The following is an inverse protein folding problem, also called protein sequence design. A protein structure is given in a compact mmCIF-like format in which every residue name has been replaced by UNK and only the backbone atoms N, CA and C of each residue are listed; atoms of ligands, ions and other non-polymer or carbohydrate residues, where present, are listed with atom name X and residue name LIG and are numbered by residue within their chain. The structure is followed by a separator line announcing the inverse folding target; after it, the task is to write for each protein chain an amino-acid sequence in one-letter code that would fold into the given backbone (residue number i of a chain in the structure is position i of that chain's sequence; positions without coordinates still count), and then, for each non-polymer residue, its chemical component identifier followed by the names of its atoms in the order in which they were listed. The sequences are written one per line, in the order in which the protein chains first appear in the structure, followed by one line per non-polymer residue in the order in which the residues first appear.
data_IF_302158248388
#
_entry.id   IF_302158248388
#
_cell.length_a   1.000
_cell.length_b   1.000
_cell.length_c   1.000
_cell.angle_alpha   90.00
_cell.angle_beta   90.00
_cell.angle_gamma   90.00
#
_symmetry.space_group_name_H-M   'P 1'
#
loop_
_entity.id
_entity.type
_entity.pdbx_description
1 polymer ?
#
# COMPACT_ATOMS: atom_id res chain seq x y z
N UNK A 1 -2.81 15.22 -33.50
CA UNK A 1 -2.32 15.57 -32.18
C UNK A 1 -1.44 14.33 -31.34
N UNK A 2 -0.22 14.77 -31.15
CA UNK A 2 0.02 13.10 -30.51
C UNK A 2 -0.56 13.33 -28.90
N UNK A 3 -0.95 11.88 -28.88
CA UNK A 3 -1.40 11.39 -27.38
C UNK A 3 -0.36 12.04 -26.37
N UNK A 4 -0.46 13.17 -25.60
CA UNK A 4 0.31 13.51 -24.29
C UNK A 4 0.46 11.66 -23.44
N UNK A 5 1.54 11.92 -23.53
CA UNK A 5 1.74 10.21 -22.52
C UNK A 5 1.74 10.54 -21.30
N UNK A 6 1.01 10.00 -20.11
CA UNK A 6 1.01 10.40 -19.15
C UNK A 6 1.69 9.26 -18.37
N UNK A 7 2.40 9.37 -16.67
CA UNK A 7 2.76 8.80 -15.78
C UNK A 7 1.86 8.88 -14.81
N UNK A 8 1.56 7.57 -14.54
CA UNK A 8 0.33 7.45 -13.27
C UNK A 8 1.28 6.78 -12.09
N UNK A 9 1.08 7.39 -10.81
CA UNK A 9 1.51 7.12 -9.36
C UNK A 9 0.66 6.70 -8.43
N UNK A 10 0.73 5.11 -7.98
CA UNK A 10 -0.24 4.75 -7.23
C UNK A 10 -0.07 4.95 -5.84
N UNK A 11 -0.95 5.38 -5.06
CA UNK A 11 -0.93 5.75 -3.72
C UNK A 11 -0.96 4.82 -2.81
N UNK A 12 -0.10 4.25 -1.66
CA UNK A 12 -0.71 3.51 -0.43
C UNK A 12 0.27 4.28 0.55
N UNK A 13 -0.68 3.50 1.92
CA UNK A 13 -0.43 4.20 3.16
C UNK A 13 0.67 2.80 3.71
N UNK A 14 1.69 3.12 4.16
CA UNK A 14 2.00 2.06 4.97
C UNK A 14 2.11 2.16 6.99
N UNK A 15 2.31 1.09 7.60
CA UNK A 15 2.02 1.32 8.74
C UNK A 15 3.38 0.24 9.61
N UNK A 16 4.02 0.94 10.70
CA UNK A 16 5.18 0.02 11.31
C UNK A 16 4.53 -0.36 12.64
N UNK A 17 4.41 -1.77 12.82
CA UNK A 17 3.59 -1.85 14.35
C UNK A 17 4.83 -3.01 14.76
N UNK A 18 4.78 -2.90 16.09
CA UNK A 18 5.76 -3.99 16.86
C UNK A 18 4.50 -5.68 16.48
N UNK A 19 5.57 -6.63 16.63
CA UNK A 19 5.22 -7.55 15.77
C UNK A 19 4.25 -8.33 17.23
N UNK A 20 5.14 -8.19 18.92
CA UNK A 20 4.44 -8.66 19.89
C UNK A 20 4.93 -7.52 21.09
N UNK A 21 3.56 -6.96 21.24
CA UNK A 21 3.50 -6.21 22.82
C UNK A 21 4.40 -6.88 24.26
N UNK A 22 4.32 -8.14 24.20
CA UNK A 22 5.68 -8.51 25.46
C UNK A 22 7.14 -8.79 25.09
N UNK A 23 7.54 -7.24 24.95
CA UNK A 23 9.12 -7.51 25.23
C UNK A 23 9.76 -8.22 25.89
N UNK A 24 10.30 -9.85 25.51
CA UNK A 24 11.63 -10.09 26.30
C UNK A 24 12.61 -9.02 26.12
N UNK A 25 13.12 -8.48 27.30
CA UNK A 25 14.16 -7.59 27.32
C UNK A 25 15.62 -7.91 26.80
N UNK A 26 15.91 -9.62 26.56
CA UNK A 26 17.12 -10.24 26.15
C UNK A 26 17.30 -10.34 24.54
N UNK A 27 16.38 -10.12 23.81
CA UNK A 27 16.15 -10.41 22.09
C UNK A 27 16.41 -9.72 21.02
N UNK A 28 15.71 -8.24 21.67
CA UNK A 28 15.97 -7.08 20.54
C UNK A 28 17.00 -5.77 20.91
N UNK A 29 18.14 -6.01 20.31
CA UNK A 29 19.42 -4.45 20.07
C UNK A 29 18.95 -3.44 21.22
N UNK A 30 18.94 -3.65 22.52
CA UNK A 30 19.08 -2.51 23.72
C UNK A 30 17.67 -1.69 23.49
N UNK A 31 16.38 -2.59 23.19
CA UNK A 31 15.15 -1.79 23.45
C UNK A 31 14.78 -2.14 24.93
N UNK A 32 14.28 -1.10 25.34
CA UNK A 32 13.98 -0.96 27.01
C UNK A 32 12.49 -1.48 27.13
N UNK A 33 11.57 -0.69 26.12
CA UNK A 33 10.49 -0.24 26.18
C UNK A 33 9.47 -0.40 25.07
N UNK A 34 8.05 -0.82 24.99
CA UNK A 34 7.28 -0.65 23.91
C UNK A 34 7.15 0.48 23.25
N UNK A 35 7.13 1.75 24.23
CA UNK A 35 7.21 3.49 23.62
C UNK A 35 8.38 3.68 23.10
N UNK A 36 9.56 3.16 23.66
CA UNK A 36 10.68 3.41 22.93
C UNK A 36 10.75 2.58 21.14
N UNK A 37 10.16 1.47 21.39
CA UNK A 37 10.12 1.04 19.97
C UNK A 37 9.09 1.67 18.47
N UNK A 38 8.19 2.17 19.73
CA UNK A 38 6.90 3.12 18.96
C UNK A 38 7.74 4.50 18.32
N UNK A 39 8.98 4.87 19.22
CA UNK A 39 9.21 6.54 18.82
C UNK A 39 10.21 6.08 17.96
N UNK A 40 11.19 4.99 18.03
CA UNK A 40 11.91 4.79 16.74
C UNK A 40 11.34 4.14 15.72
N UNK A 41 10.38 3.62 15.39
CA UNK A 41 10.00 3.13 14.34
C UNK A 41 10.50 3.41 12.80
N UNK A 42 10.50 4.55 12.49
CA UNK A 42 10.54 5.55 11.50
C UNK A 42 12.22 5.57 11.52
N UNK A 43 12.97 5.34 12.31
CA UNK A 43 14.64 4.90 12.30
C UNK A 43 15.05 3.55 11.99
N UNK A 44 14.17 2.64 12.42
CA UNK A 44 14.22 1.37 12.67
C UNK A 44 14.06 1.03 10.59
N UNK A 45 12.90 1.72 10.39
CA UNK A 45 12.61 1.09 9.05
C UNK A 45 13.20 2.01 7.84
N UNK A 46 13.35 3.44 7.81
CA UNK A 46 14.85 3.93 7.37
C UNK A 46 16.02 2.82 7.25
N UNK A 47 16.47 2.60 8.77
CA UNK A 47 17.69 1.60 8.48
C UNK A 47 17.49 0.34 7.87
N UNK A 48 15.85 -0.23 7.44
CA UNK A 48 15.13 -1.34 6.99
C UNK A 48 15.88 -1.23 5.40
N UNK A 49 15.29 -0.54 4.78
CA UNK A 49 15.19 0.13 3.96
C UNK A 49 16.49 0.68 3.17
N UNK A 50 17.52 1.11 3.69
CA UNK A 50 18.62 1.42 3.11
C UNK A 50 19.63 -0.07 3.20
N UNK A 51 19.27 -0.75 4.29
CA UNK A 51 20.49 -1.95 4.59
C UNK A 51 20.08 -2.72 3.52
N UNK A 52 19.00 -3.09 2.75
CA UNK A 52 18.53 -4.11 1.77
C UNK A 52 19.55 -3.94 0.23
N UNK A 53 20.22 -5.04 0.40
CA UNK A 53 21.12 -4.45 -0.59
C UNK A 53 20.39 -5.49 -2.63
N UNK A 54 19.60 -6.42 -1.70
CA UNK A 54 19.10 -7.11 -3.13
C UNK A 54 17.84 -7.82 -2.33
N UNK A 55 16.69 -7.18 -3.40
CA UNK A 55 15.48 -7.40 -3.02
C UNK A 55 15.21 -9.20 -3.90
N UNK A 56 15.04 -10.35 -2.70
CA UNK A 56 14.43 -11.70 -3.49
C UNK A 56 13.03 -11.43 -3.76
N UNK A 57 13.19 -11.70 -5.38
CA UNK A 57 12.19 -11.80 -6.23
C UNK A 57 12.38 -13.81 -6.86
N UNK A 58 11.00 -14.28 -6.93
CA UNK A 58 11.41 -15.50 -7.15
C UNK A 58 10.66 -15.50 -9.01
N UNK A 59 10.46 -14.63 -9.47
CA UNK A 59 10.52 -14.48 -10.65
C UNK A 59 11.27 -14.26 -12.21
N UNK A 60 12.38 -12.97 -10.98
CA UNK A 60 13.30 -12.25 -11.92
C UNK A 60 14.39 -11.27 -10.93
N UNK A 61 15.20 -10.99 -11.73
CA UNK A 61 16.20 -10.15 -10.77
C UNK A 61 15.56 -8.78 -10.58
N UNK A 62 15.86 -8.16 -9.71
CA UNK A 62 15.29 -6.57 -9.78
C UNK A 62 16.70 -5.62 -9.08
N UNK A 63 16.70 -4.89 -9.40
CA UNK A 63 17.99 -3.88 -9.32
C UNK A 63 17.17 -2.66 -8.54
N UNK A 64 17.79 -1.67 -8.24
CA UNK A 64 17.44 -1.04 -7.12
C UNK A 64 18.42 0.20 -6.89
N UNK A 65 18.11 1.62 -7.12
CA UNK A 65 19.17 2.55 -6.53
C UNK A 65 17.97 3.68 -6.04
N UNK A 66 18.47 4.11 -5.01
CA UNK A 66 17.99 5.90 -4.15
C UNK A 66 18.72 6.88 -5.38
N UNK A 67 17.53 7.58 -5.73
CA UNK A 67 17.63 8.61 -6.84
C UNK A 67 18.10 10.15 -6.13
N UNK A 68 17.43 10.03 -5.04
CA UNK A 68 16.95 11.29 -3.94
C UNK A 68 16.89 10.93 -2.51
N UNK A 69 17.26 11.80 -1.52
CA UNK A 69 17.35 11.57 -0.66
C UNK A 69 16.77 13.00 0.31
N UNK A 70 15.58 13.15 0.85
CA UNK A 70 15.72 14.78 1.12
C UNK A 70 14.67 14.16 2.55
N UNK A 71 14.95 14.71 3.83
CA UNK A 71 15.07 14.35 5.01
C UNK A 71 13.94 12.56 5.30
N UNK A 72 12.34 12.94 5.28
CA UNK A 72 12.42 11.79 5.60
C UNK A 72 12.01 11.03 4.31
N UNK A 73 11.94 11.89 3.12
CA UNK A 73 11.83 11.57 2.21
C UNK A 73 12.65 10.52 1.03
N UNK A 74 12.44 9.57 0.82
CA UNK A 74 13.17 8.66 -0.51
C UNK A 74 12.20 8.54 -1.55
N UNK A 75 13.21 8.31 -2.56
CA UNK A 75 13.30 8.34 -4.11
C UNK A 75 13.94 7.39 -4.77
N UNK A 76 13.44 6.03 -4.94
CA UNK A 76 14.37 4.56 -5.27
C UNK A 76 13.77 4.90 -7.09
N UNK A 77 14.28 4.36 -7.45
CA UNK A 77 14.30 3.94 -8.96
C UNK A 77 14.23 2.56 -8.80
N UNK A 78 13.75 1.64 -9.05
CA UNK A 78 13.70 0.08 -9.36
C UNK A 78 14.16 0.18 -11.14
N UNK A 79 14.33 -1.41 -11.27
CA UNK A 79 14.44 -1.79 -12.47
C UNK A 79 14.44 -3.65 -12.24
N UNK A 80 13.11 -4.21 -13.16
CA UNK A 80 12.99 -5.49 -13.19
C UNK A 80 13.76 -6.04 -14.38
N UNK A 81 14.58 -7.15 -14.41
CA UNK A 81 14.59 -7.95 -15.92
C UNK A 81 13.70 -8.77 -16.40
N UNK A 82 13.14 -8.42 -17.61
CA UNK A 82 12.04 -8.98 -18.12
C UNK A 82 13.11 -8.92 -19.80
N UNK A 83 12.49 -10.12 -20.22
CA UNK A 83 12.79 -10.80 -21.59
C UNK A 83 11.74 -10.28 -22.33
N UNK A 84 12.38 -9.26 -23.64
CA UNK A 84 11.37 -8.92 -24.70
C UNK A 84 11.60 -10.07 -25.96
N UNK A 85 10.75 -10.95 -26.68
CA UNK A 85 10.47 -11.27 -27.80
C UNK A 85 10.35 -10.39 -28.54
N UNK A 86 11.10 -10.41 -29.90
CA UNK A 86 11.10 -9.59 -30.64
C UNK A 86 11.27 -10.65 -32.10
N UNK A 87 10.12 -10.29 -33.04
CA UNK A 87 10.30 -11.00 -34.43
C UNK A 87 11.21 -9.96 -35.26
N UNK A 88 12.11 -10.39 -36.15
CA UNK A 88 12.83 -10.32 -37.12
C UNK A 88 12.23 -9.89 -38.48
N UNK A 89 13.42 -8.78 -39.29
CA UNK A 89 12.42 -8.74 -40.80
C UNK A 89 12.07 -10.26 -41.19
N UNK A 90 13.13 -11.44 -41.23
CA UNK A 90 13.19 -12.73 -41.35
C UNK A 90 12.27 -13.80 -40.42
N UNK A 91 11.30 -12.97 -39.75
CA UNK A 91 10.17 -13.59 -39.10
C UNK A 91 10.75 -14.61 -38.32
N UNK A 92 11.88 -14.41 -37.35
CA UNK A 92 12.56 -15.51 -36.66
C UNK A 92 12.48 -14.60 -35.10
N UNK A 93 12.08 -15.49 -33.88
CA UNK A 93 12.17 -14.72 -32.84
C UNK A 93 13.66 -14.39 -32.26
N UNK A 94 13.79 -13.57 -31.02
CA UNK A 94 14.97 -13.01 -30.51
C UNK A 94 14.78 -12.28 -29.15
N UNK A 95 15.33 -13.06 -27.90
CA UNK A 95 15.08 -12.52 -26.93
C UNK A 95 15.83 -11.51 -26.63
N UNK A 96 15.27 -10.23 -26.20
CA UNK A 96 16.31 -8.71 -25.98
C UNK A 96 16.51 -8.82 -24.01
N UNK A 97 17.03 -8.75 -23.78
CA UNK A 97 17.42 -7.97 -22.14
C UNK A 97 16.60 -6.79 -21.80
N UNK A 98 15.75 -6.18 -21.34
CA UNK A 98 14.50 -5.49 -21.17
C UNK A 98 14.75 -5.21 -19.28
N UNK A 99 15.14 -3.85 -18.83
CA UNK A 99 15.03 -3.78 -17.76
C UNK A 99 14.14 -2.45 -17.61
N UNK A 100 12.82 -2.79 -17.81
CA UNK A 100 11.73 -1.80 -17.47
C UNK A 100 11.73 -0.91 -15.96
N UNK A 101 12.33 0.02 -15.77
CA UNK A 101 12.26 1.08 -14.97
C UNK A 101 11.49 1.99 -13.99
N UNK A 102 10.90 2.07 -12.79
CA UNK A 102 9.99 3.04 -12.65
C UNK A 102 10.66 3.66 -10.93
N UNK A 103 9.95 4.40 -10.82
CA UNK A 103 9.86 5.29 -8.94
C UNK A 103 8.91 4.85 -8.54
N UNK A 104 9.85 4.87 -7.08
CA UNK A 104 9.17 4.52 -5.68
C UNK A 104 9.54 5.57 -4.76
N UNK A 105 8.46 6.19 -4.86
CA UNK A 105 8.76 7.36 -3.62
C UNK A 105 8.00 6.89 -2.00
N UNK A 106 8.91 7.14 -0.96
CA UNK A 106 8.40 6.39 0.59
C UNK A 106 8.85 8.17 1.10
N UNK A 107 7.77 8.42 1.75
CA UNK A 107 7.50 9.35 3.03
C UNK A 107 7.33 8.74 4.14
N UNK A 108 8.85 9.13 5.10
CA UNK A 108 8.53 8.24 5.97
C UNK A 108 8.44 9.02 7.53
N UNK A 109 7.75 10.31 7.15
CA UNK A 109 7.26 11.11 8.41
C UNK A 109 6.31 10.35 9.15
N UNK A 110 6.56 10.68 10.81
CA UNK A 110 5.64 9.85 11.74
C UNK A 110 4.26 10.28 11.36
N UNK A 111 3.65 11.36 10.81
CA UNK A 111 2.78 11.62 10.52
C UNK A 111 2.10 11.15 9.00
N UNK A 112 3.02 11.15 7.89
CA UNK A 112 2.78 11.23 6.50
C UNK A 112 3.60 9.89 6.03
N UNK A 113 3.26 8.89 6.24
CA UNK A 113 3.62 7.04 6.35
C UNK A 113 3.23 6.69 4.46
N UNK A 114 3.61 7.04 3.53
CA UNK A 114 3.38 7.27 2.36
C UNK A 114 3.57 6.07 1.79
N UNK A 115 3.97 5.82 0.70
CA UNK A 115 4.33 4.81 -0.47
C UNK A 115 3.44 4.91 -1.41
N UNK A 116 4.78 5.40 -2.90
CA UNK A 116 3.78 5.69 -3.85
C UNK A 116 4.67 5.13 -4.93
N UNK A 117 4.26 4.37 -5.95
CA UNK A 117 4.27 3.66 -7.23
C UNK A 117 4.46 4.24 -8.40
N UNK A 118 5.52 4.25 -9.22
CA UNK A 118 5.42 4.83 -10.54
C UNK A 118 4.45 3.07 -11.38
N UNK A 119 3.31 3.02 -11.93
CA UNK A 119 2.96 2.12 -12.66
C UNK A 119 3.46 2.04 -13.98
N UNK A 120 4.15 0.98 -14.22
CA UNK A 120 4.74 0.28 -14.84
C UNK A 120 4.75 -1.01 -15.52
N UNK A 121 3.97 -1.19 -16.35
CA UNK A 121 3.11 -2.30 -16.78
C UNK A 121 4.49 -3.76 -17.16
N UNK A 122 4.78 -3.17 -18.19
CA UNK A 122 5.80 -3.95 -18.31
C UNK A 122 7.03 -4.62 -17.73
N UNK A 123 7.00 -3.60 -16.51
CA UNK A 123 8.02 -4.38 -15.17
C UNK A 123 6.86 -5.31 -14.22
N UNK A 124 5.89 -4.55 -13.87
CA UNK A 124 4.66 -5.31 -13.36
C UNK A 124 3.46 -4.86 -13.42
N UNK A 125 2.62 -5.84 -13.99
CA UNK A 125 1.48 -5.76 -14.45
C UNK A 125 0.43 -4.88 -13.37
N UNK A 126 0.80 -5.24 -12.26
CA UNK A 126 -0.05 -4.01 -11.13
C UNK A 126 0.87 -4.04 -10.00
N UNK A 127 0.99 -2.83 -9.38
CA UNK A 127 1.68 -2.12 -8.51
C UNK A 127 1.74 -3.20 -6.97
N UNK A 128 0.42 -3.29 -6.91
CA UNK A 128 0.23 -4.46 -5.98
C UNK A 128 1.12 -5.81 -5.66
N UNK A 129 1.49 -6.27 -6.46
CA UNK A 129 2.30 -7.07 -6.74
C UNK A 129 4.10 -6.94 -6.14
N UNK A 130 4.07 -5.35 -6.94
CA UNK A 130 6.00 -4.73 -6.22
C UNK A 130 5.21 -4.43 -4.64
N UNK A 131 4.65 -4.16 -4.14
CA UNK A 131 4.16 -3.28 -2.86
C UNK A 131 4.37 -4.73 -2.10
N UNK A 132 3.76 -6.04 -2.24
CA UNK A 132 3.69 -6.97 -1.65
C UNK A 132 5.26 -7.56 -1.86
N UNK A 133 5.99 -7.83 -2.88
CA UNK A 133 7.14 -8.03 -2.31
C UNK A 133 8.31 -7.21 -1.95
N UNK A 134 7.90 -5.45 -2.19
CA UNK A 134 8.63 -5.03 -1.29
C UNK A 134 8.26 -4.77 0.70
N UNK A 135 7.49 -5.15 0.65
CA UNK A 135 6.77 -5.36 1.96
C UNK A 135 7.48 -6.36 2.62
N UNK A 136 7.36 -8.02 1.89
CA UNK A 136 7.77 -9.01 2.37
C UNK A 136 9.88 -8.95 2.45
N UNK A 137 10.38 -8.10 1.70
CA UNK A 137 11.96 -8.10 1.92
C UNK A 137 12.02 -7.13 3.26
N UNK A 138 11.50 -5.93 3.37
CA UNK A 138 11.61 -4.99 4.35
C UNK A 138 11.40 -5.75 5.70
N UNK A 139 10.21 -6.73 5.52
CA UNK A 139 9.58 -7.53 6.68
C UNK A 139 10.48 -7.93 7.37
N UNK A 140 11.49 -8.93 6.39
CA UNK A 140 12.45 -10.15 6.76
C UNK A 140 13.84 -9.27 7.65
N UNK A 141 13.69 -7.83 7.16
CA UNK A 141 14.81 -6.91 8.44
C UNK A 141 14.66 -6.18 9.76
N UNK A 142 12.97 -6.08 8.98
CA UNK A 142 12.36 -5.55 10.70
C UNK A 142 11.89 -6.58 11.86
N UNK A 143 11.95 -7.97 11.42
CA UNK A 143 11.60 -8.78 12.40
C UNK A 143 12.17 -8.60 13.34
N UNK A 144 13.74 -8.37 13.08
CA UNK A 144 14.41 -8.30 14.01
C UNK A 144 14.80 -7.14 15.65
N UNK A 145 13.98 -6.45 14.49
CA UNK A 145 13.28 -5.48 15.65
C UNK A 145 12.41 -5.10 16.30
N UNK A 146 11.85 -6.62 16.36
CA UNK A 146 10.21 -6.97 16.97
C UNK A 146 9.28 -6.13 15.82
N UNK A 147 9.48 -5.49 14.85
CA UNK A 147 8.87 -4.95 13.67
C UNK A 147 8.12 -5.41 12.47
N UNK A 148 7.18 -4.74 11.77
CA UNK A 148 6.33 -4.91 10.88
C UNK A 148 5.68 -4.14 10.07
N UNK A 149 6.09 -4.40 9.02
CA UNK A 149 5.59 -3.37 7.93
C UNK A 149 4.14 -3.67 7.23
N UNK A 150 3.24 -2.71 6.89
CA UNK A 150 2.14 -3.26 6.55
C UNK A 150 1.64 -2.09 5.51
N UNK A 151 1.10 -2.40 4.32
CA UNK A 151 1.62 -1.19 2.94
C UNK A 151 -0.11 -1.29 2.47
N UNK A 152 -1.04 -0.66 2.40
CA UNK A 152 -2.59 -0.91 2.09
C UNK A 152 -2.58 0.43 1.12
N UNK A 153 -3.27 -0.13 -0.13
CA UNK A 153 -3.71 0.99 -0.63
C UNK A 153 -4.99 2.08 -0.30
N UNK A 154 -4.26 3.26 -0.31
CA UNK A 154 -5.93 3.90 -0.81
C UNK A 154 -6.73 4.39 -1.70
N UNK A 155 -7.79 4.37 -1.28
CA UNK A 155 -8.71 4.69 -2.09
C UNK A 155 -9.94 5.32 -2.30
N UNK A 156 -10.52 6.06 -3.01
CA UNK A 156 -11.63 7.18 -2.84
C UNK A 156 -12.76 6.61 -2.30
N UNK A 157 -13.23 7.42 -0.99
CA UNK A 157 -14.37 6.68 -0.77
C UNK A 157 -15.69 6.70 -1.45
N UNK A 158 -15.74 7.11 -2.14
CA UNK A 158 -16.71 7.20 -3.02
C UNK A 158 -16.86 6.05 -4.10
N UNK A 159 -15.64 5.05 -4.08
CA UNK A 159 -15.71 3.95 -4.78
C UNK A 159 -16.71 2.97 -4.07
N UNK A 160 -16.59 2.90 -2.37
CA UNK A 160 -17.36 2.02 -1.62
C UNK A 160 -19.13 2.17 -2.05
N UNK A 161 -19.56 3.76 -1.81
CA UNK A 161 -20.86 3.73 -2.58
C UNK A 161 -21.03 3.61 -4.08
N UNK A 162 -20.15 3.57 -5.29
CA UNK A 162 -20.49 3.24 -6.21
C UNK A 162 -20.59 1.92 -6.29
N UNK A 163 -20.22 1.10 -5.60
CA UNK A 163 -20.14 -0.41 -5.13
C UNK A 163 -21.94 -0.81 -4.85
N UNK A 164 -22.01 -0.06 -3.50
CA UNK A 164 -23.10 0.03 -2.90
C UNK A 164 -24.24 -0.08 -3.81
N UNK A 165 -23.85 1.06 -4.71
CA UNK A 165 -25.03 1.61 -5.70
C UNK A 165 -25.31 0.89 -6.86
N UNK A 166 -24.26 0.22 -7.41
CA UNK A 166 -24.13 -0.86 -8.82
C UNK A 166 -25.35 -2.08 -8.65
N UNK A 167 -24.86 -2.56 -6.90
CA UNK A 167 -25.03 -3.71 -6.58
C UNK A 167 -26.32 -4.04 -5.72
N UNK A 168 -27.27 -2.71 -5.71
CA UNK A 168 -28.42 -2.60 -4.86
C UNK A 168 -29.12 -3.81 -4.79
N UNK A 169 -29.51 -4.45 -3.44
CA UNK A 169 -30.33 -5.28 -3.36
C UNK A 169 -29.64 -6.88 -3.69
N UNK A 170 -28.08 -6.82 -3.80
CA UNK A 170 -27.37 -7.82 -4.25
C UNK A 170 -26.24 -8.16 -3.44
N UNK A 171 -25.29 -6.71 -2.66
CA UNK A 171 -24.86 -7.47 -1.29
C UNK A 171 -24.97 -7.94 -0.43
N UNK A 172 -24.76 -9.34 -0.35
CA UNK A 172 -24.79 -10.53 0.57
C UNK A 172 -24.18 -10.34 1.99
N UNK A 173 -22.76 -10.00 1.72
CA UNK A 173 -21.98 -9.64 2.50
C UNK A 173 -21.02 -8.39 2.16
N UNK A 174 -20.60 -7.79 3.39
CA UNK A 174 -19.23 -7.01 3.55
C UNK A 174 -18.27 -7.16 4.42
N UNK A 175 -16.69 -7.00 4.02
CA UNK A 175 -15.56 -7.33 5.08
C UNK A 175 -14.95 -6.49 4.93
N UNK A 176 -15.03 -5.84 6.09
CA UNK A 176 -13.96 -4.57 6.26
C UNK A 176 -12.40 -4.89 7.11
N UNK A 177 -11.54 -4.81 6.31
CA UNK A 177 -10.11 -5.26 7.21
C UNK A 177 -9.61 -4.24 7.62
N UNK A 178 -9.13 -4.19 9.03
CA UNK A 178 -8.87 -2.98 9.89
C UNK A 178 -7.53 -3.30 10.61
N UNK A 179 -6.71 -2.30 9.81
CA UNK A 179 -5.00 -2.90 10.21
C UNK A 179 -4.79 -2.15 11.64
N UNK A 180 -3.96 -2.11 12.61
CA UNK A 180 -4.18 -1.24 13.56
C UNK A 180 -2.69 -1.12 14.40
N UNK A 181 -2.23 -0.08 14.81
CA UNK A 181 -2.28 0.82 15.53
C UNK A 181 -2.60 1.79 15.39
N UNK A 182 -2.47 2.64 14.21
CA UNK A 182 -1.99 4.22 13.77
C UNK A 182 -3.36 4.53 13.42
N UNK A 183 -4.51 4.40 14.64
CA UNK A 183 -6.17 4.60 14.53
C UNK A 183 -5.62 6.33 14.53
N UNK A 184 -5.14 6.73 15.26
CA UNK A 184 -5.03 8.26 15.84
C UNK A 184 -4.55 9.11 14.41
N UNK A 185 -3.79 8.34 13.91
CA UNK A 185 -4.01 9.65 12.53
C UNK A 185 -4.47 9.18 11.72
N UNK A 186 -5.13 8.59 11.69
CA UNK A 186 -5.78 7.63 9.89
C UNK A 186 -7.05 8.06 9.72
N UNK A 187 -8.18 8.49 11.03
CA UNK A 187 -9.40 8.70 10.76
C UNK A 187 -10.09 8.89 12.36
N UNK A 188 -10.34 10.11 12.81
CA UNK A 188 -11.26 10.76 13.51
C UNK A 188 -12.90 9.98 14.04
N UNK A 189 -13.13 9.30 12.61
CA UNK A 189 -14.59 8.92 12.38
C UNK A 189 -14.92 7.50 13.00
N UNK A 190 -13.54 6.68 13.24
CA UNK A 190 -13.97 5.51 13.62
C UNK A 190 -14.10 5.30 14.81
N UNK A 191 -14.74 4.60 15.88
CA UNK A 191 -15.30 4.50 17.12
C UNK A 191 -14.45 4.13 18.13
N UNK A 192 -14.41 5.00 19.61
CA UNK A 192 -13.06 4.53 20.73
C UNK A 192 -12.92 3.17 20.40
N UNK A 193 -14.58 2.74 20.90
CA UNK A 193 -14.56 0.93 21.68
C UNK A 193 -13.54 0.39 20.61
N UNK A 194 -13.57 0.33 18.80
CA UNK A 194 -12.57 -0.41 18.15
C UNK A 194 -11.41 -0.06 18.13
N UNK A 195 -10.77 0.93 18.32
CA UNK A 195 -9.52 1.40 18.99
C UNK A 195 -9.11 0.50 20.17
N UNK A 196 -9.79 0.33 21.21
CA UNK A 196 -9.43 0.28 22.42
C UNK A 196 -9.48 -1.74 22.47
N UNK A 197 -10.82 -1.82 21.88
CA UNK A 197 -10.75 -3.73 21.31
C UNK A 197 -8.68 -4.14 21.07
N UNK A 198 -8.88 -3.31 20.10
CA UNK A 198 -7.49 -4.07 19.07
C UNK A 198 -6.26 -3.55 20.05
N UNK A 199 -6.31 -2.10 20.32
CA UNK A 199 -4.86 -2.04 21.99
C UNK A 199 -5.04 -2.83 22.65
N UNK A 200 -5.98 -3.85 23.19
CA UNK A 200 -6.18 -4.68 24.27
C UNK A 200 -6.05 -6.08 23.60
N UNK A 201 -6.18 -6.22 22.59
CA UNK A 201 -6.07 -7.85 22.65
C UNK A 201 -4.93 -8.19 21.49
N UNK A 202 -4.02 -7.20 21.12
CA UNK A 202 -3.10 -7.04 20.96
C UNK A 202 -2.70 -7.42 19.42
N UNK A 203 -4.46 -7.50 18.73
CA UNK A 203 -4.37 -7.44 17.45
C UNK A 203 -3.61 -6.57 16.28
N UNK A 204 -3.08 -6.98 15.29
CA UNK A 204 -2.43 -6.16 14.05
C UNK A 204 -3.10 -5.99 13.57
N UNK A 205 -4.37 -7.01 13.00
CA UNK A 205 -5.32 -7.21 11.65
C UNK A 205 -6.86 -7.77 12.61
N UNK A 206 -7.99 -6.68 12.24
CA UNK A 206 -9.10 -7.30 12.69
C UNK A 206 -10.22 -7.40 11.20
N UNK A 207 -11.11 -8.66 11.17
CA UNK A 207 -11.50 -8.73 9.88
C UNK A 207 -12.73 -8.38 10.23
N UNK A 208 -13.70 -7.93 9.99
CA UNK A 208 -15.03 -7.75 10.54
C UNK A 208 -16.12 -7.95 8.98
N UNK A 209 -17.23 -9.27 9.42
CA UNK A 209 -17.48 -9.54 8.29
C UNK A 209 -19.42 -9.13 8.67
N UNK A 210 -19.98 -8.26 8.07
CA UNK A 210 -21.47 -7.89 7.78
C UNK A 210 -22.50 -9.14 6.90
N UNK A 211 -22.72 -9.85 7.83
CA UNK A 211 -24.16 -10.57 6.23
C UNK A 211 -25.25 -10.74 6.73
N UNK A 212 -25.87 -10.78 5.35
CA UNK A 212 -27.64 -11.15 5.39
C UNK A 212 -27.55 -12.33 5.27
N UNK A 213 -28.71 -12.81 5.76
CA UNK A 213 -29.50 -14.31 5.52
C UNK A 213 -29.20 -14.56 4.07
N UNK A 214 -28.84 -16.15 3.87
CA UNK A 214 -28.89 -16.23 2.19
C UNK A 214 -29.78 -15.70 1.15
N UNK A 215 -31.39 -15.86 1.93
CA UNK A 215 -32.63 -15.54 0.95
C UNK A 215 -32.68 -13.69 1.00
N UNK A 216 -31.95 -13.17 1.68
CA UNK A 216 -31.63 -11.51 1.68
C UNK A 216 -30.33 -10.80 1.23
N UNK A 217 -30.64 -9.41 1.14
CA UNK A 217 -29.22 -8.83 1.15
C UNK A 217 -28.99 -7.64 2.14
N UNK A 218 -28.03 -7.42 2.13
CA UNK A 218 -27.45 -6.16 3.16
C UNK A 218 -28.07 -4.44 3.36
N UNK A 219 -28.96 -4.04 3.89
CA UNK A 219 -29.37 -2.94 4.18
C UNK A 219 -27.89 -1.65 4.28
N UNK A 220 -27.47 -1.30 3.75
CA UNK A 220 -26.33 0.07 3.45
C UNK A 220 -27.22 1.11 3.21
N UNK A 221 -26.78 2.14 4.15
CA UNK A 221 -27.19 3.32 4.23
C UNK A 221 -26.27 4.12 4.30
N UNK A 222 -25.91 5.76 3.58
CA UNK A 222 -24.80 6.55 3.60
C UNK A 222 -25.02 7.46 4.93
N UNK A 223 -26.19 7.45 5.75
CA UNK A 223 -25.99 7.85 6.57
C UNK A 223 -25.64 7.28 8.59
N UNK A 224 -25.69 5.49 7.42
CA UNK A 224 -25.10 4.90 9.07
C UNK A 224 -23.63 5.77 9.31
N UNK A 225 -23.59 6.02 10.80
CA UNK A 225 -22.48 6.83 10.65
C UNK A 225 -21.33 5.62 11.02
N UNK A 226 -21.26 4.38 11.34
CA UNK A 226 -20.58 3.02 12.01
C UNK A 226 -20.33 2.49 10.72
N UNK A 227 -20.99 2.75 9.56
CA UNK A 227 -20.46 2.32 8.26
C UNK A 227 -19.25 3.16 7.31
N UNK A 228 -19.83 4.67 7.77
CA UNK A 228 -19.19 5.57 7.39
C UNK A 228 -17.66 6.21 7.63
N UNK A 229 -17.77 5.91 9.20
CA UNK A 229 -16.44 5.51 10.16
C UNK A 229 -15.26 4.56 9.87
N UNK A 230 -16.30 3.04 9.45
CA UNK A 230 -15.41 2.35 8.66
C UNK A 230 -14.63 2.32 7.14
N UNK A 231 -15.46 3.15 6.32
CA UNK A 231 -14.92 3.39 5.16
C UNK A 231 -13.97 4.34 4.68
N UNK A 232 -14.29 5.29 5.58
CA UNK A 232 -13.35 6.76 5.95
C UNK A 232 -11.73 5.94 6.53
N UNK A 233 -12.09 4.93 7.48
CA UNK A 233 -10.74 4.75 7.76
C UNK A 233 -9.93 4.08 6.91
N UNK A 234 -11.09 2.89 5.96
CA UNK A 234 -9.93 2.28 5.12
C UNK A 234 -9.63 3.20 3.81
N UNK A 235 -10.48 3.97 3.20
CA UNK A 235 -10.17 4.65 2.54
C UNK A 235 -8.48 5.41 2.11
N UNK A 236 -8.23 5.74 3.44
CA UNK A 236 -6.94 6.51 4.33
C UNK A 236 -6.06 5.20 4.55
N UNK A 237 -5.90 4.31 4.00
CA UNK A 237 -5.31 2.98 4.48
C UNK A 237 -5.16 2.08 5.35
N UNK A 238 -5.87 2.33 5.67
CA UNK A 238 -6.57 1.49 7.03
C UNK A 238 -6.54 0.05 7.41
N UNK A 239 -7.12 -0.20 5.71
CA UNK A 239 -6.76 -1.97 5.28
C UNK A 239 -8.27 -1.60 4.03
N UNK A 240 -8.19 -3.08 3.68
CA UNK A 240 -9.04 -3.25 2.64
C UNK A 240 -10.79 -3.31 2.80
N UNK A 241 -11.52 -3.17 1.65
CA UNK A 241 -13.18 -3.66 1.88
C UNK A 241 -13.32 -4.44 0.69
N UNK A 242 -14.03 -5.81 0.96
CA UNK A 242 -14.29 -6.56 0.46
C UNK A 242 -16.40 -7.14 0.08
N UNK A 243 -16.97 -7.05 -1.10
CA UNK A 243 -17.96 -7.29 -1.46
C UNK A 243 -18.21 -8.73 -1.57
N UNK A 244 -19.44 -9.31 -0.96
CA UNK A 244 -19.79 -10.64 -1.79
C UNK A 244 -21.01 -10.32 -2.07
N UNK A 245 -21.14 -10.23 -3.51
CA UNK A 245 -22.38 -10.41 -4.26
C UNK A 245 -23.30 -11.22 -4.85
N UNK A 246 -24.36 -11.24 -4.62
CA UNK A 246 -24.98 -12.47 -4.96
C UNK A 246 -25.18 -12.97 -6.56
N UNK A 247 -25.12 -13.89 -6.70
CA UNK A 247 -24.51 -14.82 -7.72
C UNK A 247 -23.44 -14.56 -8.85
N UNK A 248 -21.99 -13.60 -8.18
CA UNK A 248 -20.82 -13.71 -8.29
C UNK A 248 -20.02 -14.78 -7.77
N UNK A 249 -19.50 -15.16 -8.06
CA UNK A 249 -17.89 -15.81 -7.51
C UNK A 249 -16.86 -15.56 -6.85
N UNK A 250 -16.58 -14.18 -7.66
CA UNK A 250 -15.03 -13.53 -6.80
C UNK A 250 -16.55 -12.42 -6.28
N UNK A 251 -15.62 -12.22 -4.70
CA UNK A 251 -15.74 -10.44 -3.96
C UNK A 251 -14.47 -9.86 -5.40
N UNK A 252 -15.58 -8.69 -4.90
CA UNK A 252 -15.09 -6.91 -5.28
C UNK A 252 -13.82 -6.28 -3.95
N UNK A 253 -12.95 -6.14 -4.08
CA UNK A 253 -11.81 -5.61 -3.80
C UNK A 253 -11.70 -4.32 -3.84
N UNK A 254 -11.67 -3.60 -2.83
CA UNK A 254 -11.45 -2.10 -3.05
C UNK A 254 -10.14 -1.68 -3.32
N UNK A 255 -9.46 -2.40 -2.62
CA UNK A 255 -7.85 -2.30 -2.73
C UNK A 255 -7.46 -2.83 -3.87
N UNK A 256 -8.29 -3.09 -4.88
CA UNK A 256 -7.85 -2.86 -6.24
C UNK A 256 -7.79 -1.87 -7.15
N UNK A 257 -8.77 -0.84 -6.59
CA UNK A 257 -9.21 0.39 -6.94
C UNK A 257 -8.33 1.50 -6.13
N UNK A 258 -7.01 1.35 -6.59
CA UNK A 258 -5.72 2.45 -5.84
C UNK A 258 -6.04 3.59 -6.53
N UNK A 259 -5.88 4.76 -5.46
CA UNK A 259 -6.01 6.27 -5.42
C UNK A 259 -4.69 6.25 -6.87
N UNK A 260 -4.66 7.21 -7.16
CA UNK A 260 -3.47 7.22 -8.44
C UNK A 260 -3.71 8.98 -8.95
N UNK A 261 -2.31 9.59 -9.07
CA UNK A 261 -1.79 10.66 -9.58
C UNK A 261 -1.18 10.36 -10.88
N UNK A 262 -2.05 11.76 -11.49
CA UNK A 262 -1.18 11.35 -12.92
C UNK A 262 -0.29 12.76 -13.22
N UNK A 263 0.45 12.38 -13.75
CA UNK A 263 1.62 14.08 -14.32
C UNK A 263 2.07 13.48 -15.59
N UNK A 264 2.16 14.37 -16.46
CA UNK A 264 2.54 14.32 -17.71
C UNK A 264 3.93 13.67 -18.19
N UNK A 265 4.12 12.55 -18.87
CA UNK A 265 5.56 12.05 -19.31
C UNK A 265 6.71 12.93 -19.71
N UNK A 266 6.25 13.84 -20.42
CA UNK A 266 7.41 15.06 -20.31
C UNK A 266 7.63 15.72 -19.33
N UNK A 267 6.97 16.09 -18.25
CA UNK A 267 7.76 16.78 -17.32
C UNK A 267 8.30 16.05 -16.41
N UNK A 268 8.40 14.62 -16.35
CA UNK A 268 8.79 13.61 -15.53
C UNK A 268 10.49 13.30 -16.39
N UNK A 269 10.34 13.11 -17.66
CA UNK A 269 11.29 12.64 -17.99
C UNK A 269 12.20 14.23 -18.21
N UNK A 270 11.95 15.68 -18.14
CA UNK A 270 12.60 16.73 -18.10
C UNK A 270 12.91 17.34 -17.07
N UNK A 271 12.44 16.39 -16.05
CA UNK A 271 13.08 16.76 -14.34
C UNK A 271 14.08 15.97 -13.68
N UNK A 272 15.04 16.83 -12.83
CA UNK A 272 15.86 15.68 -12.22
C UNK A 272 14.90 15.30 -10.65
N UNK A 273 16.29 13.85 -10.24
CA UNK A 273 15.23 13.64 -8.79
C UNK A 273 14.78 14.69 -7.64
N UNK A 274 15.37 15.56 -7.74
CA UNK A 274 14.85 16.37 -6.37
C UNK A 274 13.48 17.60 -6.65
N UNK A 275 13.12 17.38 -8.05
CA UNK A 275 11.82 18.29 -8.91
C UNK A 275 10.60 16.37 -8.58
N UNK A 276 11.21 15.70 -9.04
CA UNK A 276 9.95 14.30 -8.72
C UNK A 276 9.78 14.73 -7.54
N UNK A 277 10.94 14.58 -6.56
CA UNK A 277 10.35 14.47 -4.99
C UNK A 277 9.50 15.10 -4.51
N UNK A 278 10.03 17.21 -4.90
CA UNK A 278 9.13 18.04 -4.32
C UNK A 278 8.11 17.97 -5.20
N UNK A 279 7.72 17.78 -6.42
CA UNK A 279 6.06 17.43 -6.87
C UNK A 279 5.35 15.85 -5.96
N UNK A 280 6.17 15.38 -5.85
CA UNK A 280 4.98 14.23 -5.43
C UNK A 280 5.14 14.25 -3.75
N UNK A 281 5.59 15.42 -3.17
CA UNK A 281 5.42 15.75 -1.84
C UNK A 281 4.32 16.88 -1.80
N UNK A 282 4.48 17.67 -2.63
CA UNK A 282 3.14 18.50 -2.79
C UNK A 282 1.52 18.08 -2.98
N UNK A 283 1.50 16.57 -3.71
CA UNK A 283 0.17 16.44 -3.93
C UNK A 283 -0.02 15.71 -3.00
N UNK A 284 0.97 14.69 -2.28
CA UNK A 284 0.84 13.95 -1.00
C UNK A 284 0.25 14.61 -0.46
N UNK A 285 0.55 16.24 -0.03
CA UNK A 285 -0.19 16.97 1.30
C UNK A 285 -1.56 17.29 1.06
#
# INVERSE_FOLDING_TARGET
MARKKKTDFQIYRYQILPISRNIQKDFFDGIESIEELIAKKNQFFEEAILKINDFDYSYSELAHKIRHKDDDFFLFKFGVNRSISRETREFTEEEIDNWPSFYVGIWNSPDKQFFVVEERRDAFQQTKSFVKLFEENVNRVLERYNLVCLIEPLFEENSFWAVVDEYQERIVAVEFELITPNLANISGKLSDELKDFAKATNSQKTNMKIQSDKSSHLDIQEENKNIDGLVDYSSEGGGDIKFRIKNLKKMISLGESVKTIEIDDIYISGINSKEITDLLKDLLE
#
